data_IF_515614243635
#
_entry.id   IF_515614243635
#
_cell.length_a   1.000
_cell.length_b   1.000
_cell.length_c   1.000
_cell.angle_alpha   90.00
_cell.angle_beta   90.00
_cell.angle_gamma   90.00
#
_symmetry.space_group_name_H-M   'P 1'
#
loop_
_entity.id
_entity.type
_entity.pdbx_description
1 polymer ?
#
# COMPACT_ATOMS: atom_id res chain seq x y z
N UNK A 1 3.55 -20.60 -17.03
CA UNK A 1 3.56 -19.98 -16.11
C UNK A 1 4.64 -18.87 -15.45
N UNK A 2 3.62 -17.21 -15.81
CA UNK A 2 4.26 -16.16 -15.71
C UNK A 2 3.92 -15.82 -13.98
N UNK A 3 5.52 -15.80 -13.40
CA UNK A 3 5.52 -15.23 -12.34
C UNK A 3 4.73 -13.57 -12.33
N UNK A 4 4.29 -13.07 -11.32
CA UNK A 4 3.35 -11.27 -11.32
C UNK A 4 4.49 -11.10 -10.15
N UNK A 5 5.68 -10.38 -10.90
CA UNK A 5 6.48 -9.62 -8.94
C UNK A 5 5.81 -8.32 -8.98
N UNK A 6 5.25 -7.77 -8.13
CA UNK A 6 4.99 -6.50 -7.64
C UNK A 6 5.69 -5.91 -7.25
N UNK A 7 5.74 -5.24 -7.34
CA UNK A 7 6.46 -4.06 -6.47
C UNK A 7 5.53 -2.86 -6.11
N UNK A 8 5.42 -2.84 -4.74
CA UNK A 8 4.74 -1.86 -4.43
C UNK A 8 5.33 -0.80 -3.35
N UNK A 9 4.69 0.66 -3.46
CA UNK A 9 5.11 1.44 -2.58
C UNK A 9 4.10 1.27 -1.46
N UNK A 10 2.73 0.73 -1.36
CA UNK A 10 2.43 0.94 -0.31
C UNK A 10 1.63 -0.39 0.37
N UNK A 11 1.17 -0.26 1.70
CA UNK A 11 0.78 -1.60 2.19
C UNK A 11 -0.33 -2.27 2.31
N UNK A 12 -1.27 -1.36 1.44
CA UNK A 12 -3.27 -1.81 1.41
C UNK A 12 -3.20 -2.68 0.38
N UNK A 13 -2.50 -4.49 0.28
CA UNK A 13 -2.22 -5.55 0.24
C UNK A 13 -3.61 -6.00 0.38
N UNK A 14 -5.02 -6.21 -0.26
CA UNK A 14 -6.19 -6.70 0.04
C UNK A 14 -6.47 -8.35 -0.62
N UNK A 15 -5.63 -8.80 -0.67
CA UNK A 15 -5.70 -10.14 -1.69
C UNK A 15 -5.90 -11.05 -0.97
N UNK A 16 -6.37 -11.73 -0.39
CA UNK A 16 -6.26 -12.85 0.40
C UNK A 16 -5.21 -14.34 -0.06
N UNK A 17 -4.52 -14.76 1.10
CA UNK A 17 -3.38 -16.02 0.33
C UNK A 17 -2.24 -15.26 -0.32
N UNK A 18 -2.16 -14.49 -0.30
CA UNK A 18 -0.83 -14.04 -1.46
C UNK A 18 -0.06 -13.24 -0.29
N UNK A 19 1.63 -13.84 -0.41
CA UNK A 19 2.20 -13.56 0.18
C UNK A 19 2.90 -11.92 -0.20
N UNK A 20 3.11 -11.06 0.49
CA UNK A 20 4.03 -9.93 1.02
C UNK A 20 5.40 -10.02 1.35
N UNK A 21 6.51 -9.70 0.91
CA UNK A 21 7.89 -9.77 0.85
C UNK A 21 8.03 -8.64 1.49
N UNK A 22 8.58 -8.38 2.69
CA UNK A 22 8.89 -6.63 2.94
C UNK A 22 10.80 -6.68 2.77
N UNK A 23 11.01 -7.61 2.28
CA UNK A 23 12.65 -7.29 1.46
C UNK A 23 13.13 -7.94 0.44
N UNK A 24 14.19 -7.98 -0.65
CA UNK A 24 14.18 -8.36 -1.49
C UNK A 24 15.50 -9.54 -2.14
N UNK A 25 15.60 -9.94 -0.72
CA UNK A 25 16.93 -10.76 -0.78
C UNK A 25 16.40 -11.95 -1.84
N UNK A 26 17.54 -12.95 -2.17
CA UNK A 26 17.68 -13.78 -3.41
C UNK A 26 17.00 -14.54 -2.78
N UNK A 27 16.86 -15.72 -1.43
CA UNK A 27 16.32 -16.35 -1.25
C UNK A 27 15.00 -15.72 -0.42
N UNK A 28 14.41 -14.39 -0.34
CA UNK A 28 12.56 -14.34 -0.71
C UNK A 28 12.12 -14.29 -1.29
N UNK A 29 12.91 -13.69 -2.49
CA UNK A 29 12.64 -13.45 -3.93
C UNK A 29 12.25 -15.05 -4.70
N UNK A 30 13.05 -15.86 -4.26
CA UNK A 30 12.70 -17.55 -4.71
C UNK A 30 11.41 -18.13 -3.77
N UNK A 31 11.56 -17.43 -2.76
CA UNK A 31 10.39 -18.02 -2.16
C UNK A 31 9.08 -17.86 -2.63
N UNK A 32 8.90 -16.31 -3.16
CA UNK A 32 7.86 -15.68 -3.92
C UNK A 32 7.23 -16.63 -5.40
N UNK A 33 8.64 -16.65 -6.16
CA UNK A 33 8.95 -17.74 -7.06
C UNK A 33 8.04 -19.42 -6.79
N UNK A 34 8.65 -19.81 -5.54
CA UNK A 34 8.44 -21.29 -5.42
C UNK A 34 6.78 -21.36 -5.14
N UNK A 35 5.96 -20.25 -4.85
CA UNK A 35 4.67 -20.61 -4.19
C UNK A 35 3.85 -20.68 -5.39
N UNK A 36 2.41 -21.81 -4.92
CA UNK A 36 1.83 -22.15 -5.98
C UNK A 36 1.23 -21.08 -6.84
N UNK A 37 0.77 -19.86 -5.63
CA UNK A 37 0.30 -18.79 -6.30
C UNK A 37 1.28 -17.88 -7.75
N UNK A 38 0.88 -17.64 -8.50
CA UNK A 38 1.66 -17.06 -9.38
C UNK A 38 2.09 -15.20 -9.17
N UNK A 39 1.61 -14.87 -8.28
CA UNK A 39 1.13 -13.67 -7.89
C UNK A 39 2.03 -13.78 -6.50
N UNK A 40 3.22 -12.79 -6.43
CA UNK A 40 3.15 -12.45 -4.80
C UNK A 40 3.98 -10.67 -4.77
N UNK A 41 4.65 -10.69 -3.87
CA UNK A 41 4.34 -8.84 -3.70
C UNK A 41 5.70 -8.43 -3.04
N UNK A 42 6.61 -7.59 -3.37
CA UNK A 42 7.78 -7.24 -2.67
C UNK A 42 7.25 -5.70 -2.39
N UNK A 43 7.40 -5.13 -0.97
CA UNK A 43 6.83 -4.02 -0.38
C UNK A 43 7.90 -3.16 -0.36
N UNK A 44 8.30 -1.59 -0.68
CA UNK A 44 8.74 -1.30 -0.92
C UNK A 44 8.99 0.16 -0.39
N UNK A 45 7.87 0.50 0.12
CA UNK A 45 7.47 1.54 0.94
C UNK A 45 7.81 2.82 0.25
N UNK A 46 8.67 3.01 -1.24
CA UNK A 46 9.60 3.51 -1.84
C UNK A 46 8.55 5.27 -2.01
N UNK A 47 7.59 5.32 -1.75
CA UNK A 47 6.82 6.90 -1.56
C UNK A 47 7.55 7.74 -0.44
N UNK A 48 8.22 6.75 0.64
CA UNK A 48 8.78 7.66 1.74
C UNK A 48 10.21 7.41 1.45
N UNK A 49 10.68 7.05 0.36
CA UNK A 49 12.68 7.04 -0.11
C UNK A 49 12.54 8.63 -0.88
N UNK A 50 13.88 8.79 -0.72
CA UNK A 50 14.31 10.00 -2.16
C UNK A 50 14.48 9.38 -3.58
N UNK A 51 14.26 9.62 -4.13
CA UNK A 51 14.94 9.62 -5.89
C UNK A 51 16.23 8.51 -5.88
N UNK A 52 17.25 8.71 -5.29
CA UNK A 52 18.18 8.36 -5.11
C UNK A 52 17.78 6.37 -4.47
N UNK A 53 17.33 6.58 -3.36
CA UNK A 53 17.27 5.26 -3.18
C UNK A 53 15.93 4.64 -3.18
N UNK A 54 14.92 5.28 -3.96
CA UNK A 54 14.22 4.51 -4.90
C UNK A 54 14.65 3.96 -5.97
N UNK A 55 15.55 4.64 -6.55
CA UNK A 55 16.57 4.01 -8.02
C UNK A 55 17.51 2.80 -7.60
N UNK A 56 18.25 2.87 -5.98
CA UNK A 56 18.64 1.63 -5.57
C UNK A 56 17.70 0.90 -5.42
N UNK A 57 16.96 1.25 -5.12
CA UNK A 57 15.66 -0.42 -4.76
C UNK A 57 15.46 -1.06 -5.61
N UNK A 58 14.86 -0.37 -6.58
CA UNK A 58 14.24 -0.55 -8.06
C UNK A 58 15.32 -1.66 -8.52
N UNK A 59 16.47 -0.93 -9.25
CA UNK A 59 17.27 -1.96 -9.56
C UNK A 59 18.13 -3.22 -8.77
N UNK A 60 18.04 -3.29 -7.49
CA UNK A 60 18.33 -4.70 -6.74
C UNK A 60 17.55 -5.57 -7.38
N UNK A 61 16.08 -5.03 -6.77
CA UNK A 61 14.69 -5.76 -7.14
C UNK A 61 15.06 -6.44 -8.56
N UNK A 62 14.70 -5.82 -9.56
CA UNK A 62 14.80 -6.19 -11.02
C UNK A 62 16.05 -7.18 -11.04
N UNK A 63 17.18 -6.85 -10.38
CA UNK A 63 18.40 -7.66 -10.59
C UNK A 63 17.83 -9.22 -10.01
N UNK A 64 17.81 -9.02 -8.86
CA UNK A 64 16.95 -10.10 -7.93
C UNK A 64 16.33 -11.19 -8.91
N UNK A 65 14.94 -10.32 -8.85
CA UNK A 65 14.01 -11.43 -9.82
C UNK A 65 14.73 -12.04 -10.78
N UNK A 66 14.94 -11.28 -11.83
CA UNK A 66 15.95 -12.11 -13.08
C UNK A 66 16.62 -13.04 -12.98
N UNK A 67 17.56 -12.65 -11.35
CA UNK A 67 18.26 -14.09 -11.74
C UNK A 67 17.59 -14.83 -10.86
N UNK A 68 16.50 -15.34 -10.09
CA UNK A 68 15.69 -16.11 -9.94
C UNK A 68 15.23 -16.47 -10.87
N UNK A 69 14.28 -16.05 -11.97
CA UNK A 69 13.93 -16.08 -12.77
C UNK A 69 14.43 -17.02 -13.85
N UNK A 70 15.55 -16.68 -14.18
CA UNK A 70 16.50 -17.80 -14.67
C UNK A 70 17.06 -18.91 -13.95
N UNK A 71 16.99 -18.58 -12.96
CA UNK A 71 17.26 -20.11 -11.93
C UNK A 71 16.46 -20.87 -12.35
N UNK A 72 15.07 -20.46 -12.17
CA UNK A 72 13.78 -21.51 -11.51
C UNK A 72 13.16 -21.76 -13.14
N UNK A 73 13.59 -20.88 -13.97
CA UNK A 73 13.43 -21.01 -15.72
C UNK A 73 11.59 -20.39 -16.05
N UNK A 74 11.52 -19.69 -14.86
CA UNK A 74 10.01 -18.93 -14.83
C UNK A 74 10.22 -17.74 -15.69
N UNK A 75 9.08 -17.49 -16.75
CA UNK A 75 8.93 -15.83 -17.11
C UNK A 75 8.42 -15.01 -16.17
N UNK A 76 8.43 -13.76 -15.95
CA UNK A 76 7.96 -12.92 -15.02
C UNK A 76 7.61 -11.98 -15.43
N UNK A 77 6.53 -11.02 -14.78
CA UNK A 77 6.24 -9.18 -15.37
C UNK A 77 6.12 -8.25 -14.50
N UNK A 78 6.97 -7.64 -14.51
CA UNK A 78 7.08 -6.02 -13.25
C UNK A 78 5.24 -5.98 -13.27
N UNK A 79 4.70 -5.36 -12.27
CA UNK A 79 3.33 -4.43 -11.75
C UNK A 79 4.05 -4.07 -10.88
N UNK A 80 4.39 -2.29 -11.15
CA UNK A 80 4.61 -1.73 -10.40
C UNK A 80 3.10 -0.65 -9.54
N UNK A 81 2.91 -1.54 -8.23
CA UNK A 81 1.81 -1.39 -7.87
C UNK A 81 1.88 0.21 -6.94
N UNK A 82 1.18 1.08 -7.35
CA UNK A 82 1.50 2.77 -6.91
C UNK A 82 0.02 3.37 -5.92
N UNK A 83 0.34 4.69 -5.95
CA UNK A 83 -0.64 5.37 -5.11
C UNK A 83 -1.96 5.53 -5.87
N UNK A 84 -3.06 4.86 -5.36
CA UNK A 84 -4.56 5.14 -6.14
C UNK A 84 -4.45 6.98 -6.49
N UNK A 85 -4.18 8.07 -5.77
CA UNK A 85 -4.16 9.24 -5.92
C UNK A 85 -2.92 9.97 -6.92
N UNK A 86 -2.31 8.88 -7.71
CA UNK A 86 -1.37 9.45 -8.50
C UNK A 86 0.42 9.55 -7.71
N UNK A 87 0.42 9.69 -6.59
CA UNK A 87 1.50 10.08 -5.86
C UNK A 87 2.42 8.84 -6.04
N UNK A 88 3.60 9.30 -5.75
CA UNK A 88 5.39 8.48 -5.63
C UNK A 88 6.17 8.86 -7.16
N UNK A 89 7.39 8.21 -7.37
CA UNK A 89 8.18 8.53 -8.03
C UNK A 89 8.22 7.88 -9.63
N UNK A 90 6.88 8.52 -9.86
CA UNK A 90 6.21 8.51 -11.70
C UNK A 90 7.26 9.37 -12.56
N UNK A 91 7.89 9.32 -13.80
CA UNK A 91 7.96 7.91 -14.09
C UNK A 91 9.34 7.15 -14.07
N UNK A 92 9.70 7.34 -12.59
CA UNK A 92 11.29 6.64 -12.60
C UNK A 92 11.38 5.04 -11.99
N UNK A 93 9.92 4.47 -10.92
CA UNK A 93 9.85 3.61 -11.18
C UNK A 93 9.84 2.55 -11.96
N UNK A 94 9.04 3.12 -13.14
CA UNK A 94 8.58 2.50 -14.02
C UNK A 94 9.95 2.02 -14.72
N UNK A 95 10.37 2.83 -15.36
CA UNK A 95 12.03 3.28 -16.13
C UNK A 95 12.60 2.65 -16.06
N UNK A 96 13.13 2.91 -14.33
CA UNK A 96 14.01 1.37 -13.93
C UNK A 96 13.94 0.08 -14.13
N UNK A 97 12.65 -0.23 -14.04
CA UNK A 97 11.66 -1.76 -13.87
C UNK A 97 12.20 -1.62 -15.43
N UNK A 98 11.49 -1.46 -16.27
CA UNK A 98 11.86 -1.18 -18.11
C UNK A 98 13.02 -1.31 -18.41
N UNK A 99 14.28 -0.50 -17.72
CA UNK A 99 15.35 -0.68 -18.28
C UNK A 99 16.21 -1.94 -18.05
N UNK A 100 16.13 -2.53 -16.98
CA UNK A 100 16.42 -3.68 -15.93
C UNK A 100 15.69 -4.93 -16.75
N UNK A 101 14.54 -5.13 -17.40
CA UNK A 101 13.77 -5.77 -17.71
C UNK A 101 14.26 -6.31 -19.26
N UNK A 102 14.34 -4.86 -20.31
CA UNK A 102 14.78 -4.95 -21.70
C UNK A 102 16.13 -5.62 -21.44
N UNK A 103 17.21 -4.85 -20.60
CA UNK A 103 18.77 -5.89 -20.40
C UNK A 103 18.45 -6.76 -20.20
N UNK A 104 17.59 -7.52 -19.49
CA UNK A 104 18.09 -8.49 -18.82
C UNK A 104 17.13 -9.50 -19.47
N UNK A 105 16.33 -9.45 -20.40
CA UNK A 105 15.40 -10.60 -21.13
C UNK A 105 16.03 -10.66 -22.38
N UNK A 106 16.35 -9.43 -22.61
CA UNK A 106 16.73 -9.15 -24.16
C UNK A 106 14.84 -8.67 -24.96
N UNK A 107 14.19 -8.59 -24.40
CA UNK A 107 12.62 -8.47 -24.74
C UNK A 107 12.26 -7.36 -23.97
N UNK A 108 11.25 -6.59 -25.32
CA UNK A 108 11.19 -4.52 -25.38
C UNK A 108 10.02 -5.03 -24.72
N UNK A 109 9.76 -3.45 -24.05
CA UNK A 109 8.33 -3.10 -23.24
C UNK A 109 7.89 -2.36 -24.50
N UNK A 110 6.78 -3.22 -24.69
CA UNK A 110 5.92 -1.89 -26.10
C UNK A 110 5.46 -1.33 -25.44
N UNK A 111 4.19 -1.07 -24.15
CA UNK A 111 3.89 0.34 -23.78
C UNK A 111 3.39 0.22 -22.07
N UNK A 112 3.20 1.50 -21.56
CA UNK A 112 3.03 1.51 -20.02
C UNK A 112 1.51 1.64 -19.60
N UNK A 113 0.93 0.35 -18.93
CA UNK A 113 -0.71 0.73 -18.38
C UNK A 113 -0.65 1.32 -17.41
N UNK A 114 -1.49 3.05 -17.60
CA UNK A 114 -1.57 3.54 -16.03
C UNK A 114 -3.30 3.54 -15.60
N UNK A 115 -3.49 2.16 -14.51
CA UNK A 115 -4.85 2.03 -13.92
C UNK A 115 -4.85 2.36 -12.74
N UNK A 116 -4.66 4.06 -12.34
CA UNK A 116 -5.38 3.99 -10.76
C UNK A 116 -6.42 3.71 -10.38
N UNK A 117 -7.48 3.23 -10.69
CA UNK A 117 -9.10 2.65 -10.49
C UNK A 117 -8.94 2.06 -9.30
N UNK A 118 -9.31 2.19 -7.94
CA UNK A 118 -9.79 1.76 -6.73
C UNK A 118 -10.90 2.20 -6.21
N UNK A 119 -12.03 1.26 -6.72
CA UNK A 119 -13.08 1.24 -6.14
C UNK A 119 -13.35 1.69 -4.29
N UNK A 120 -12.61 0.79 -3.38
CA UNK A 120 -13.41 0.94 -2.17
C UNK A 120 -12.55 2.05 -1.37
N UNK A 121 -11.48 2.72 -2.30
CA UNK A 121 -11.25 3.94 -1.77
C UNK A 121 -11.65 4.79 -2.57
N UNK A 122 -12.48 4.86 -3.72
CA UNK A 122 -13.84 5.97 -4.36
C UNK A 122 -12.62 6.70 -5.42
N UNK A 123 -11.83 5.72 -5.95
CA UNK A 123 -10.55 6.27 -7.26
C UNK A 123 -11.43 5.17 -8.13
N UNK A 124 -11.77 7.06 -9.34
CA UNK A 124 -12.32 5.98 -10.91
C UNK A 124 -11.82 7.42 -11.74
N UNK A 125 -11.84 6.44 -13.13
CA UNK A 125 -11.16 7.27 -13.77
C UNK A 125 -12.46 7.34 -15.37
N UNK A 126 -12.74 8.20 -15.52
CA UNK A 126 -13.88 8.42 -16.08
C UNK A 126 -13.89 9.82 -17.29
N UNK A 127 -13.53 9.36 -18.89
CA UNK A 127 -13.13 10.68 -19.81
C UNK A 127 -11.81 10.55 -19.76
N UNK A 128 -11.09 10.23 -19.31
CA UNK A 128 -9.48 10.10 -18.83
C UNK A 128 -8.87 11.45 -17.85
N UNK A 129 -10.12 11.85 -16.67
CA UNK A 129 -10.21 12.24 -15.95
C UNK A 129 -9.81 11.70 -14.55
N UNK A 130 -8.97 11.43 -13.60
CA UNK A 130 -9.12 10.86 -12.39
C UNK A 130 -9.95 11.28 -11.23
N UNK A 131 -10.51 10.63 -11.03
CA UNK A 131 -11.19 11.43 -9.83
C UNK A 131 -11.33 10.44 -8.25
N UNK A 132 -11.90 11.68 -7.05
CA UNK A 132 -11.76 10.92 -5.78
C UNK A 132 -13.04 11.14 -5.32
N UNK A 133 -13.42 10.12 -4.86
CA UNK A 133 -14.78 10.29 -4.02
C UNK A 133 -15.19 10.89 -2.53
N UNK A 134 -15.72 12.03 -2.74
CA UNK A 134 -16.02 12.55 -1.18
C UNK A 134 -17.57 12.24 -0.62
N UNK A 135 -17.77 11.65 0.49
CA UNK A 135 -19.21 11.65 0.08
C UNK A 135 -20.03 11.12 -1.12
N UNK A 136 -21.20 11.82 -1.47
CA UNK A 136 -21.53 11.47 -2.42
C UNK A 136 -20.67 12.41 -3.92
N UNK A 137 -20.26 13.04 -3.82
CA UNK A 137 -19.43 14.17 -4.91
C UNK A 137 -18.22 13.12 -5.36
N UNK A 138 -17.59 13.50 -7.00
CA UNK A 138 -16.38 13.02 -7.52
C UNK A 138 -15.89 14.28 -8.07
N UNK A 139 -14.54 14.44 -7.38
CA UNK A 139 -13.80 15.48 -7.13
C UNK A 139 -12.71 15.06 -8.18
N UNK A 140 -12.24 15.88 -9.20
CA UNK A 140 -11.14 15.72 -9.91
C UNK A 140 -9.77 15.70 -8.77
N UNK A 141 -8.87 14.56 -9.66
CA UNK A 141 -7.72 14.39 -8.40
C UNK A 141 -6.74 15.47 -8.18
N UNK A 142 -6.32 16.29 -9.09
CA UNK A 142 -5.86 17.68 -9.34
C UNK A 142 -6.39 18.85 -8.43
N UNK A 143 -7.70 18.47 -8.19
CA UNK A 143 -7.91 19.57 -7.64
C UNK A 143 -8.12 19.52 -5.94
N UNK A 144 -8.32 17.93 -5.46
CA UNK A 144 -7.55 17.59 -4.10
C UNK A 144 -6.43 17.81 -3.19
N UNK A 145 -6.48 17.40 -1.75
CA UNK A 145 -5.06 17.98 -1.39
C UNK A 145 -4.00 16.63 -1.95
N UNK A 146 -4.43 16.06 -2.16
CA UNK A 146 -3.32 14.62 -3.05
C UNK A 146 -2.75 15.40 -4.57
N UNK A 147 -2.92 16.20 -4.86
CA UNK A 147 -2.41 16.73 -5.78
C UNK A 147 -1.33 18.06 -5.45
N UNK A 148 -1.86 18.52 -4.17
CA UNK A 148 -0.50 19.45 -3.57
C UNK A 148 -0.02 18.66 -2.77
N UNK A 149 0.21 17.69 -2.60
CA UNK A 149 1.50 17.31 -1.87
C UNK A 149 3.43 17.68 -2.86
N UNK A 150 3.62 17.78 -1.60
CA UNK A 150 5.19 18.55 -1.84
C UNK A 150 5.78 18.13 -2.38
N UNK A 151 6.21 16.58 -3.01
CA UNK A 151 7.38 16.29 -3.57
C UNK A 151 6.19 15.81 -4.22
N UNK A 152 5.15 14.71 -4.44
CA UNK A 152 4.70 14.09 -5.94
C UNK A 152 3.56 14.96 -6.23
N UNK A 153 3.28 16.54 -5.93
CA UNK A 153 2.13 16.98 -6.66
C UNK A 153 2.13 16.81 -8.24
N UNK A 154 0.78 17.21 -8.46
CA UNK A 154 0.52 17.68 -10.01
C UNK A 154 -0.19 18.68 -10.04
N UNK A 155 -0.56 18.97 -11.67
CA UNK A 155 -1.17 20.20 -11.66
C UNK A 155 -2.49 19.30 -12.74
N UNK A 156 -1.93 18.52 -13.35
CA UNK A 156 -2.78 18.01 -14.86
C UNK A 156 -4.46 18.05 -14.62
N UNK A 157 -5.27 18.47 -15.37
CA UNK A 157 -6.57 17.97 -15.29
C UNK A 157 -6.85 16.66 -15.85
N UNK A 158 -6.22 15.85 -16.66
CA UNK A 158 -6.38 14.52 -17.52
C UNK A 158 -5.51 14.11 -17.25
N UNK A 159 -5.28 12.56 -17.46
CA UNK A 159 -4.11 11.72 -17.25
C UNK A 159 -3.45 11.45 -18.07
N UNK A 160 -3.61 11.67 -19.45
CA UNK A 160 -2.79 12.09 -20.86
C UNK A 160 -1.81 13.20 -20.07
N UNK A 161 -2.37 14.43 -19.87
CA UNK A 161 -1.72 15.56 -19.21
C UNK A 161 -1.01 15.42 -18.11
N UNK A 162 -1.23 14.41 -17.24
CA UNK A 162 -0.56 14.50 -16.26
C UNK A 162 0.54 13.18 -17.04
N UNK A 163 0.48 12.32 -17.62
CA UNK A 163 1.58 11.73 -18.17
C UNK A 163 2.71 13.09 -18.76
N UNK A 164 2.26 13.65 -19.92
CA UNK A 164 2.83 14.85 -20.03
C UNK A 164 3.59 15.38 -19.14
N UNK A 165 3.14 16.06 -18.12
CA UNK A 165 3.90 16.80 -16.78
C UNK A 165 4.47 16.18 -16.07
N UNK A 166 4.45 14.89 -15.76
CA UNK A 166 5.09 13.81 -14.95
C UNK A 166 6.77 13.55 -16.08
N UNK A 167 6.57 13.26 -17.11
CA UNK A 167 7.59 12.91 -18.03
C UNK A 167 8.27 14.24 -18.40
N UNK A 168 8.17 15.32 -18.11
CA UNK A 168 8.42 16.39 -18.43
C UNK A 168 8.34 16.76 -20.55
N UNK A 169 7.18 16.57 -20.87
CA UNK A 169 7.04 16.46 -22.13
C UNK A 169 8.28 15.42 -22.83
N UNK A 170 8.12 14.16 -22.11
CA UNK A 170 9.03 13.03 -23.15
C UNK A 170 7.52 12.56 -23.88
N UNK A 171 6.73 12.41 -23.50
CA UNK A 171 5.51 11.89 -24.11
C UNK A 171 4.60 12.51 -23.71
N UNK A 172 3.63 12.78 -24.89
CA UNK A 172 2.27 14.21 -25.08
C UNK A 172 1.68 13.83 -24.99
N UNK A 173 0.55 14.12 -24.16
CA UNK A 173 -0.99 14.13 -24.24
C UNK A 173 -1.52 13.88 -25.37
N UNK A 174 -1.14 14.19 -26.54
CA UNK A 174 -1.78 13.78 -27.84
C UNK A 174 -1.92 12.08 -28.41
N UNK A 175 -0.57 11.58 -27.80
CA UNK A 175 -0.10 10.53 -27.97
C UNK A 175 -0.21 9.51 -26.72
N UNK A 176 -0.84 9.85 -26.14
CA UNK A 176 -1.18 8.60 -25.35
C UNK A 176 -2.62 7.60 -25.88
N UNK A 177 -2.51 6.74 -25.15
CA UNK A 177 -3.68 5.77 -25.70
C UNK A 177 -4.48 5.70 -24.81
N UNK A 178 -5.73 6.09 -24.69
CA UNK A 178 -6.98 5.62 -23.93
C UNK A 178 -7.51 4.66 -24.58
N UNK A 179 -8.17 4.14 -23.82
CA UNK A 179 -8.68 2.89 -23.79
C UNK A 179 -10.60 3.39 -22.76
N UNK A 180 -11.51 3.97 -23.81
CA UNK A 180 -12.21 4.81 -23.07
C UNK A 180 -13.72 3.22 -22.61
N UNK A 181 -14.47 4.15 -21.49
CA UNK A 181 -15.42 3.56 -20.92
C UNK A 181 -16.81 2.84 -22.18
N UNK A 182 -16.50 3.90 -22.97
CA UNK A 182 -17.63 3.35 -23.73
C UNK A 182 -17.28 2.17 -24.93
N UNK A 183 -16.18 1.89 -25.47
CA UNK A 183 -15.88 0.48 -25.72
C UNK A 183 -15.31 -0.63 -24.96
N UNK A 184 -15.53 -0.25 -23.66
CA UNK A 184 -15.51 -1.66 -22.26
C UNK A 184 -16.83 -1.91 -22.09
N UNK A 185 -17.57 -1.04 -21.90
CA UNK A 185 -19.20 -1.03 -21.87
C UNK A 185 -19.85 -1.79 -22.82
N UNK A 186 -19.41 -1.31 -24.28
CA UNK A 186 -20.16 -2.12 -25.66
C UNK A 186 -19.50 -3.02 -25.98
N UNK A 187 -18.56 -3.66 -24.84
CA UNK A 187 -17.52 -4.59 -25.19
C UNK A 187 -16.73 -5.17 -26.10
N UNK A 188 -16.25 -3.82 -26.76
CA UNK A 188 -15.46 -3.67 -27.67
C UNK A 188 -13.72 -4.38 -27.48
N UNK A 189 -14.21 -5.50 -27.50
CA UNK A 189 -12.46 -6.31 -27.01
C UNK A 189 -11.43 -6.43 -27.98
N UNK A 190 -12.40 -6.42 -29.52
CA UNK A 190 -11.25 -6.47 -30.66
C UNK A 190 -10.83 -5.26 -30.54
N UNK A 191 -11.39 -4.14 -30.78
CA UNK A 191 -11.31 -2.24 -31.16
C UNK A 191 -10.16 -2.29 -30.19
N UNK A 192 -10.29 -2.71 -28.17
CA UNK A 192 -9.62 -2.40 -27.15
C UNK A 192 -8.01 -3.17 -28.02
N UNK A 193 -8.30 -4.59 -28.42
CA UNK A 193 -7.29 -5.34 -28.49
C UNK A 193 -6.22 -4.95 -29.67
N UNK A 194 -6.79 -4.11 -30.79
CA UNK A 194 -6.24 -3.48 -31.96
C UNK A 194 -5.30 -2.20 -31.32
N UNK A 195 -6.12 -1.32 -30.54
CA UNK A 195 -5.19 -0.26 -30.04
C UNK A 195 -4.09 -1.06 -29.10
N UNK A 196 -4.17 -1.32 -28.25
CA UNK A 196 -2.86 -2.14 -27.73
C UNK A 196 -1.80 -2.54 -28.59
N UNK A 197 -2.20 -3.70 -29.79
CA UNK A 197 -1.44 -4.02 -31.04
C UNK A 197 -0.58 -2.81 -31.30
N UNK A 198 -1.01 -1.43 -31.65
CA UNK A 198 -0.39 -0.14 -31.97
C UNK A 198 0.85 0.14 -31.10
N UNK A 199 0.53 0.24 -30.24
CA UNK A 199 1.23 0.43 -29.00
C UNK A 199 2.63 0.11 -29.20
N UNK A 200 4.13 1.14 -29.10
CA UNK A 200 5.07 0.88 -28.84
C UNK A 200 5.80 1.64 -28.39
N UNK A 201 6.96 1.55 -28.11
CA UNK A 201 8.34 2.66 -27.79
C UNK A 201 8.09 3.20 -26.61
N UNK A 202 7.63 2.23 -25.32
CA UNK A 202 7.12 2.52 -24.12
C UNK A 202 5.73 3.78 -23.97
N UNK A 203 5.31 3.47 -24.89
CA UNK A 203 3.91 4.81 -24.86
C UNK A 203 3.17 4.89 -24.26
N UNK A 204 2.39 5.37 -23.70
CA UNK A 204 1.64 5.09 -22.22
C UNK A 204 0.06 5.01 -22.53
N UNK A 205 -0.44 4.26 -22.09
CA UNK A 205 -2.40 3.77 -22.03
C UNK A 205 -2.80 4.21 -20.80
N UNK A 206 -3.94 4.88 -20.84
CA UNK A 206 -4.80 5.16 -19.77
C UNK A 206 -5.85 4.19 -20.08
N UNK A 207 -6.23 3.37 -19.03
CA UNK A 207 -7.60 2.72 -19.11
C UNK A 207 -8.37 3.24 -17.67
N UNK A 208 -9.70 3.60 -18.65
CA UNK A 208 -10.65 4.34 -17.55
C UNK A 208 -11.69 3.10 -17.34
N UNK A 209 -11.93 3.46 -15.95
CA UNK A 209 -12.54 2.48 -15.07
C UNK A 209 -13.40 2.83 -13.62
N UNK A 210 -14.79 2.67 -13.65
CA UNK A 210 -15.69 2.81 -12.56
C UNK A 210 -15.64 1.60 -11.81
N UNK A 211 -16.03 0.85 -12.37
CA UNK A 211 -16.23 -0.98 -11.74
C UNK A 211 -15.58 -2.12 -12.38
N UNK A 212 -15.17 -3.22 -11.15
CA UNK A 212 -14.81 -4.23 -11.74
C UNK A 212 -14.63 -5.10 -13.07
N UNK A 213 -15.70 -4.99 -13.40
CA UNK A 213 -16.40 -5.46 -14.71
C UNK A 213 -15.53 -4.51 -15.80
N UNK A 214 -15.10 -3.28 -15.83
CA UNK A 214 -14.11 -2.87 -16.84
C UNK A 214 -12.96 -3.04 -16.75
N UNK A 215 -12.41 -3.23 -15.98
CA UNK A 215 -11.07 -3.76 -15.68
C UNK A 215 -10.84 -5.15 -15.91
N UNK A 216 -11.97 -5.92 -16.16
CA UNK A 216 -12.05 -7.92 -16.75
C UNK A 216 -12.30 -7.41 -17.70
N UNK A 217 -12.99 -6.64 -18.51
CA UNK A 217 -13.47 -6.40 -19.73
C UNK A 217 -11.96 -5.86 -20.24
N UNK A 218 -11.61 -4.95 -20.16
CA UNK A 218 -9.78 -4.48 -20.55
C UNK A 218 -9.37 -5.86 -20.62
N UNK A 219 -8.95 -6.47 -19.20
CA UNK A 219 -7.88 -7.66 -19.56
C UNK A 219 -7.96 -8.93 -20.49
N UNK A 220 -9.30 -8.41 -20.59
CA UNK A 220 -9.51 -9.72 -22.00
C UNK A 220 -8.52 -9.53 -23.28
N UNK A 221 -8.92 -7.91 -23.57
CA UNK A 221 -8.12 -7.52 -24.86
C UNK A 221 -6.86 -7.64 -24.37
N UNK A 222 -6.00 -6.97 -23.02
CA UNK A 222 -5.08 -7.28 -22.60
C UNK A 222 -4.17 -8.35 -23.28
N UNK A 223 -4.98 -9.38 -22.26
CA UNK A 223 -3.89 -11.20 -21.89
C UNK A 223 -4.03 -11.61 -23.45
N UNK A 224 -5.15 -10.96 -24.65
CA UNK A 224 -5.05 -11.68 -26.06
C UNK A 224 -4.09 -10.60 -27.00
N UNK A 225 -3.61 -9.36 -26.65
CA UNK A 225 -2.58 -8.78 -26.99
C UNK A 225 -1.30 -9.45 -26.75
N UNK A 226 -1.16 -9.90 -25.24
CA UNK A 226 -0.10 -10.19 -24.42
C UNK A 226 0.71 -11.75 -25.22
N UNK A 227 -0.49 -12.17 -25.59
CA UNK A 227 -0.59 -13.85 -26.07
C UNK A 227 -0.12 -13.69 -28.21
N UNK A 228 -0.19 -12.45 -28.43
CA UNK A 228 0.11 -12.32 -29.68
C UNK A 228 1.87 -11.55 -29.59
N UNK A 229 2.43 -11.41 -28.27
CA UNK A 229 3.67 -11.22 -28.31
C UNK A 229 3.78 -9.80 -27.52
N UNK A 230 2.85 -9.15 -27.28
CA UNK A 230 2.98 -7.33 -26.71
C UNK A 230 3.50 -7.88 -25.28
N UNK A 231 4.40 -7.09 -24.79
CA UNK A 231 4.91 -6.98 -23.07
C UNK A 231 4.42 -5.33 -22.78
N UNK A 232 4.13 -5.43 -22.08
CA UNK A 232 3.53 -4.05 -21.16
C UNK A 232 4.17 -4.06 -19.62
N UNK A 233 4.67 -2.74 -19.08
CA UNK A 233 4.55 -2.53 -17.73
C UNK A 233 3.71 -1.77 -17.52
N UNK A 234 3.09 -2.03 -16.45
CA UNK A 234 2.34 -1.33 -15.12
C UNK A 234 2.89 -0.26 -14.51
N UNK A 235 1.65 0.68 -14.46
CA UNK A 235 1.89 1.56 -13.26
C UNK A 235 0.29 1.56 -12.47
N UNK A 236 -0.35 1.19 -11.64
CA UNK A 236 -1.60 0.76 -11.08
C UNK A 236 -2.04 0.79 -9.81
N UNK A 237 -3.25 1.36 -9.32
CA UNK A 237 -3.93 0.95 -8.12
C UNK A 237 -3.62 -0.48 -7.52
N UNK A 238 -4.60 -0.74 -6.86
CA UNK A 238 -4.86 -2.53 -6.60
C UNK A 238 -5.84 -2.99 -7.80
N UNK A 239 -6.75 -2.42 -7.69
CA UNK A 239 -7.88 -3.09 -8.81
C UNK A 239 -7.29 -3.97 -9.69
N UNK A 240 -6.71 -3.51 -10.44
CA UNK A 240 -5.94 -4.10 -12.20
C UNK A 240 -5.37 -5.72 -11.71
N UNK A 241 -4.69 -5.70 -10.64
CA UNK A 241 -4.04 -6.69 -9.80
C UNK A 241 -4.59 -7.64 -9.51
N UNK A 242 -6.01 -7.68 -8.86
CA UNK A 242 -6.97 -8.29 -8.22
C UNK A 242 -7.10 -9.06 -9.51
N UNK A 243 -7.69 -8.39 -10.48
CA UNK A 243 -8.12 -9.10 -12.17
C UNK A 243 -7.32 -9.78 -12.62
N UNK A 244 -6.11 -9.56 -12.62
CA UNK A 244 -4.70 -10.20 -13.39
C UNK A 244 -4.29 -11.59 -12.27
N UNK A 245 -4.22 -11.08 -10.83
CA UNK A 245 -4.14 -12.42 -10.43
C UNK A 245 -5.42 -13.47 -10.13
N UNK A 246 -6.50 -13.44 -11.00
CA UNK A 246 -7.89 -14.04 -10.53
C UNK A 246 -8.29 -14.17 -9.27
N UNK A 247 -8.23 -13.02 -8.43
CA UNK A 247 -8.40 -12.65 -7.39
C UNK A 247 -9.95 -12.96 -6.64
N UNK A 248 -10.19 -13.92 -5.87
CA UNK A 248 -12.11 -13.34 -6.15
C UNK A 248 -12.29 -12.28 -4.98
N UNK A 249 -13.94 -12.19 -4.62
CA UNK A 249 -14.02 -11.38 -3.87
C UNK A 249 -14.41 -12.30 -2.75
N UNK A 250 -13.34 -11.99 -1.62
CA UNK A 250 -13.67 -12.32 0.00
C UNK A 250 -14.34 -11.88 1.15
N UNK A 251 -15.57 -12.20 1.88
CA UNK A 251 -15.89 -11.56 2.66
C UNK A 251 -15.07 -11.10 3.74
N UNK A 252 -15.38 -10.30 4.56
CA UNK A 252 -14.83 -9.33 5.84
C UNK A 252 -14.87 -10.55 6.92
N UNK A 253 -13.65 -10.62 7.01
CA UNK A 253 -12.87 -11.56 8.09
C UNK A 253 -13.71 -11.40 9.51
N UNK A 254 -14.11 -12.37 9.78
CA UNK A 254 -14.49 -12.88 11.21
C UNK A 254 -13.09 -12.69 12.23
N UNK A 255 -13.70 -12.92 13.27
CA UNK A 255 -12.62 -13.05 14.81
C UNK A 255 -11.96 -14.29 14.31
N UNK A 256 -12.69 -15.51 14.28
CA UNK A 256 -12.13 -17.07 13.96
C UNK A 256 -11.06 -16.92 12.65
N UNK A 257 -11.56 -16.03 11.63
CA UNK A 257 -10.63 -16.30 10.72
C UNK A 257 -8.99 -15.49 11.02
N UNK A 258 -9.06 -14.61 11.57
CA UNK A 258 -7.74 -14.02 11.97
C UNK A 258 -7.11 -14.23 13.36
N UNK A 259 -7.84 -14.68 14.36
CA UNK A 259 -7.06 -15.17 15.71
C UNK A 259 -6.92 -16.64 15.76
N UNK A 260 -6.10 -17.23 15.37
CA UNK A 260 -5.67 -18.81 15.03
C UNK A 260 -4.94 -19.45 16.22
N UNK A 261 -4.46 -18.09 17.05
CA UNK A 261 -4.02 -18.58 18.39
C UNK A 261 -4.34 -17.52 19.25
N UNK A 262 -5.70 -18.73 20.16
CA UNK A 262 -5.88 -17.76 21.37
C UNK A 262 -4.88 -17.61 22.18
N UNK A 263 -4.86 -16.33 22.67
CA UNK A 263 -4.37 -16.22 24.43
C UNK A 263 -5.47 -15.03 25.30
N UNK A 264 -5.27 -15.08 26.65
CA UNK A 264 -5.68 -14.43 27.43
C UNK A 264 -5.19 -12.78 27.49
N UNK A 265 -4.10 -12.34 27.21
CA UNK A 265 -3.73 -11.21 27.05
C UNK A 265 -4.35 -10.34 25.83
N UNK A 266 -4.60 -8.61 26.24
CA UNK A 266 -5.08 -7.97 25.60
C UNK A 266 -4.19 -7.44 24.26
N UNK A 267 -5.17 -6.89 23.29
CA UNK A 267 -4.77 -6.50 21.76
C UNK A 267 -3.83 -5.12 22.00
N UNK A 268 -3.33 -4.82 21.24
CA UNK A 268 -2.62 -3.07 21.29
C UNK A 268 -3.28 -2.60 19.60
N UNK A 269 -3.17 -1.28 19.81
CA UNK A 269 -3.32 0.06 18.89
C UNK A 269 -2.51 0.76 18.92
N UNK A 270 -1.69 1.06 18.07
CA UNK A 270 -0.97 2.34 17.79
C UNK A 270 -1.57 3.40 16.91
N UNK A 271 -1.46 4.30 17.14
CA UNK A 271 -2.05 5.56 16.56
C UNK A 271 -1.32 6.52 16.11
N UNK A 272 0.01 6.67 15.25
CA UNK A 272 0.51 7.72 15.09
C UNK A 272 -0.04 8.90 13.89
N UNK A 273 -1.13 8.73 13.60
CA UNK A 273 -1.44 10.01 12.36
C UNK A 273 -2.35 10.48 13.25
N UNK A 274 -2.32 11.59 12.42
CA UNK A 274 -2.82 13.12 13.46
C UNK A 274 -4.12 13.57 12.30
N UNK A 275 -4.62 13.48 11.67
CA UNK A 275 -5.52 13.81 10.53
C UNK A 275 -6.73 13.87 11.56
N UNK A 276 -7.68 14.98 11.36
CA UNK A 276 -9.03 15.10 11.88
C UNK A 276 -9.51 13.69 11.83
N UNK A 277 -9.36 13.09 10.48
CA UNK A 277 -10.51 11.83 10.13
C UNK A 277 -9.74 11.04 11.48
N UNK A 278 -8.29 10.41 11.91
CA UNK A 278 -8.21 9.76 12.80
C UNK A 278 -8.20 10.18 14.12
N UNK A 279 -8.64 11.57 14.63
CA UNK A 279 -8.65 11.84 15.76
C UNK A 279 -10.33 11.73 15.89
N UNK A 280 -11.44 11.87 15.27
CA UNK A 280 -12.55 11.47 15.30
C UNK A 280 -12.72 9.76 15.38
N UNK A 281 -12.29 8.95 14.75
CA UNK A 281 -11.46 7.44 14.64
C UNK A 281 -11.37 7.05 16.43
N UNK A 282 -10.60 7.73 16.99
CA UNK A 282 -9.92 7.72 18.11
C UNK A 282 -10.97 7.82 19.26
N UNK A 283 -11.70 9.00 19.07
CA UNK A 283 -13.08 9.80 19.74
C UNK A 283 -13.91 9.05 20.24
N UNK A 284 -14.54 8.04 18.68
CA UNK A 284 -15.50 6.99 18.35
C UNK A 284 -14.87 5.53 19.43
N UNK A 285 -13.47 5.33 19.01
CA UNK A 285 -12.98 4.65 19.75
C UNK A 285 -13.26 4.39 21.38
N UNK A 286 -13.28 5.29 22.16
CA UNK A 286 -13.32 5.76 22.78
C UNK A 286 -14.59 5.51 24.07
N UNK A 287 -15.20 5.40 23.29
CA UNK A 287 -16.86 5.05 23.85
C UNK A 287 -16.49 3.61 24.38
N UNK A 288 -15.81 2.56 23.41
CA UNK A 288 -15.43 1.37 24.24
C UNK A 288 -14.67 1.13 25.83
N UNK A 289 -15.70 0.29 26.56
CA UNK A 289 -15.31 0.80 28.41
C UNK A 289 -13.97 -0.37 28.03
N UNK A 290 -13.68 -1.10 27.98
CA UNK A 290 -12.71 -2.34 27.78
C UNK A 290 -11.49 -1.87 26.90
N UNK A 291 -11.30 -0.75 26.83
CA UNK A 291 -9.87 -0.57 26.20
C UNK A 291 -9.32 0.60 27.12
N UNK A 292 -7.76 0.56 27.33
CA UNK A 292 -6.85 1.49 28.08
C UNK A 292 -6.74 2.47 27.30
N UNK A 293 -6.75 3.31 27.19
CA UNK A 293 -6.14 5.22 26.46
C UNK A 293 -4.80 5.12 27.17
N UNK A 294 -3.53 5.38 25.89
CA UNK A 294 -2.20 5.87 26.81
C UNK A 294 -1.59 6.99 25.57
N UNK A 295 -2.06 8.05 26.08
CA UNK A 295 -1.25 9.52 25.04
C UNK A 295 0.29 9.02 25.55
N UNK A 296 1.11 9.11 24.38
CA UNK A 296 2.44 9.54 24.36
C UNK A 296 2.35 11.09 23.92
N UNK A 297 3.04 11.42 24.86
CA UNK A 297 3.43 12.99 25.26
C UNK A 297 4.39 13.21 23.86
N UNK A 298 3.97 13.20 22.07
CA UNK A 298 4.89 13.86 21.28
C UNK A 298 5.50 15.26 21.71
N UNK A 299 5.09 16.08 22.82
CA UNK A 299 5.69 17.39 22.77
C UNK A 299 7.16 17.33 23.12
N UNK A 300 7.23 16.43 24.58
CA UNK A 300 8.97 15.80 24.63
C UNK A 300 9.85 15.55 23.75
N UNK A 301 9.85 15.13 22.74
CA UNK A 301 10.55 15.11 21.49
C UNK A 301 11.92 15.74 21.30
N UNK A 302 11.55 17.07 21.52
CA UNK A 302 12.80 18.07 21.62
C UNK A 302 14.05 17.61 22.81
N UNK A 303 13.23 16.99 24.05
CA UNK A 303 14.41 16.11 24.92
C UNK A 303 14.65 15.04 24.40
N UNK A 304 15.63 14.38 24.52
CA UNK A 304 15.92 13.16 24.25
C UNK A 304 15.69 11.87 25.84
N UNK A 305 16.03 12.64 26.57
CA UNK A 305 15.96 12.18 27.89
C UNK A 305 14.49 12.14 28.74
N UNK A 306 14.09 12.76 28.51
CA UNK A 306 12.28 12.86 28.88
C UNK A 306 11.56 12.45 27.51
N UNK A 307 11.53 12.35 26.12
CA UNK A 307 10.84 11.27 25.22
C UNK A 307 11.09 9.77 25.62
N UNK A 308 12.78 9.59 26.17
CA UNK A 308 12.30 8.18 25.93
C UNK A 308 11.94 7.69 27.77
N UNK A 309 11.90 8.66 28.36
CA UNK A 309 11.45 8.36 29.92
C UNK A 309 9.98 8.03 29.94
N UNK A 310 9.36 9.24 29.19
CA UNK A 310 7.75 8.96 28.32
C UNK A 310 7.55 7.90 27.59
N UNK A 311 8.04 7.44 26.53
CA UNK A 311 7.94 6.02 25.79
C UNK A 311 8.13 4.73 26.66
N UNK A 312 9.03 5.01 27.90
CA UNK A 312 9.09 3.83 28.86
C UNK A 312 7.72 3.95 29.55
N UNK A 313 7.17 4.72 30.06
CA UNK A 313 5.81 4.87 30.86
C UNK A 313 4.88 4.50 30.36
N UNK A 314 5.37 4.93 28.84
CA UNK A 314 4.06 3.98 28.17
C UNK A 314 3.96 2.69 27.85
N UNK A 315 5.06 2.16 27.51
CA UNK A 315 5.28 0.85 27.75
C UNK A 315 5.31 0.16 28.87
N UNK A 316 5.42 0.59 29.93
CA UNK A 316 5.08 -0.42 31.30
C UNK A 316 3.57 -0.23 31.64
N UNK A 317 2.45 0.36 31.76
CA UNK A 317 1.68 0.55 31.26
C UNK A 317 0.64 -0.18 29.79
N UNK A 318 1.13 -0.57 28.64
CA UNK A 318 0.57 -1.07 27.90
C UNK A 318 1.01 -2.55 28.23
N UNK A 319 2.14 -2.57 29.34
CA UNK A 319 2.65 -4.36 28.88
C UNK A 319 1.75 -5.14 30.13
N UNK A 320 1.34 -4.00 31.52
CA UNK A 320 0.51 -4.31 32.39
C UNK A 320 -1.02 -4.50 32.13
N UNK A 321 -1.11 -3.52 31.47
CA UNK A 321 -2.63 -3.63 30.33
C UNK A 321 -2.95 -5.03 29.64
N UNK A 322 -2.12 -5.24 28.93
CA UNK A 322 -1.96 -6.29 28.04
C UNK A 322 -1.83 -7.52 28.35
N UNK A 323 -1.07 -8.02 29.70
CA UNK A 323 -1.27 -9.05 30.67
C UNK A 323 -2.21 -9.11 31.66
N UNK A 324 -2.69 -8.41 31.93
CA UNK A 324 -3.55 -8.70 32.63
C UNK A 324 -5.69 -8.89 31.56
N UNK A 325 -5.31 -8.83 30.48
CA UNK A 325 -6.66 -9.30 29.20
C UNK A 325 -7.03 -8.19 28.67
N UNK A 326 -6.57 -6.92 28.68
CA UNK A 326 -7.16 -5.41 28.29
C UNK A 326 -6.49 -5.45 26.81
N UNK A 327 -7.11 -4.46 26.32
CA UNK A 327 -6.91 -4.12 25.35
C UNK A 327 -6.21 -2.58 25.23
N UNK A 328 -5.28 -2.49 24.96
CA UNK A 328 -4.83 -0.98 24.91
C UNK A 328 -4.58 0.10 23.67
N UNK A 329 -5.28 1.29 23.16
CA UNK A 329 -4.99 2.28 22.47
C UNK A 329 -3.91 3.11 23.26
N UNK A 330 -2.25 3.07 22.43
CA UNK A 330 -1.51 4.02 22.52
C UNK A 330 -1.80 5.07 21.68
N UNK A 331 -1.72 6.43 21.56
CA UNK A 331 -2.10 7.29 20.41
C UNK A 331 -1.30 8.36 20.56
N UNK A 332 -0.45 9.62 19.44
CA UNK A 332 0.59 10.65 20.25
C UNK A 332 -0.13 11.64 20.48
N UNK A 333 0.54 12.41 21.26
CA UNK A 333 -0.74 13.88 21.43
C UNK A 333 -1.19 14.64 20.03
N UNK A 334 -2.03 15.10 19.98
CA UNK A 334 -2.81 15.79 18.99
C UNK A 334 -2.25 17.10 18.23
N UNK A 335 -1.40 17.44 19.19
CA UNK A 335 -1.26 18.74 18.83
C UNK A 335 0.01 18.76 17.36
N UNK A 336 -0.11 19.47 16.47
CA UNK A 336 0.77 19.61 15.66
C UNK A 336 2.30 19.93 16.15
N UNK A 337 3.61 18.99 16.29
CA UNK A 337 4.34 19.27 16.78
C UNK A 337 5.64 19.91 15.65
N UNK A 338 6.36 21.09 15.97
CA UNK A 338 6.94 21.83 14.48
C UNK A 338 8.66 21.98 15.23
N UNK A 339 9.37 21.52 14.42
CA UNK A 339 10.89 22.13 14.77
C UNK A 339 10.75 23.98 15.06
N UNK A 340 11.43 24.47 15.41
CA UNK A 340 11.76 26.01 16.27
C UNK A 340 12.24 26.68 15.02
N UNK A 341 12.99 25.86 14.34
CA UNK A 341 14.00 26.34 13.11
C UNK A 341 13.00 26.64 11.92
N UNK A 342 12.32 26.19 11.81
CA UNK A 342 11.64 26.14 10.04
C UNK A 342 12.24 25.35 9.27
N UNK A 343 13.17 24.67 9.64
CA UNK A 343 14.02 24.32 8.84
C UNK A 343 13.54 22.69 8.18
N UNK A 344 13.18 22.24 6.98
CA UNK A 344 12.54 21.41 6.85
C UNK A 344 13.57 19.98 7.18
N UNK A 345 14.22 20.10 7.16
CA UNK A 345 15.10 18.50 7.39
C UNK A 345 14.91 18.13 9.03
N UNK A 346 15.00 19.37 9.73
CA UNK A 346 14.54 19.02 11.48
C UNK A 346 13.35 18.77 11.32
N UNK A 347 12.00 19.35 10.84
CA UNK A 347 10.97 18.75 11.08
C UNK A 347 10.45 17.30 10.13
N UNK A 348 11.51 17.01 9.28
CA UNK A 348 11.42 15.83 8.98
C UNK A 348 12.12 14.87 10.14
N UNK A 349 13.17 15.10 11.24
CA UNK A 349 13.67 14.64 12.04
C UNK A 349 12.84 14.37 12.84
N UNK A 350 12.27 15.50 13.65
CA UNK A 350 11.41 15.06 14.48
C UNK A 350 10.43 14.00 13.93
N UNK A 351 9.71 14.42 13.09
CA UNK A 351 8.10 13.51 12.51
C UNK A 351 9.04 11.99 12.30
N UNK A 352 10.62 11.72 12.09
CA UNK A 352 10.96 10.35 12.23
C UNK A 352 11.03 9.56 13.75
N UNK A 353 11.59 10.57 14.78
CA UNK A 353 11.69 10.60 16.05
C UNK A 353 10.70 10.37 16.41
N UNK A 354 9.49 10.94 16.13
CA UNK A 354 7.91 10.31 16.62
C UNK A 354 7.30 9.35 16.26
N UNK A 355 7.92 8.88 15.18
CA UNK A 355 7.20 7.84 14.38
C UNK A 355 8.34 6.28 14.78
N UNK A 356 9.22 6.14 15.06
CA UNK A 356 10.08 5.41 15.57
C UNK A 356 9.76 5.33 17.15
N UNK A 357 9.26 6.25 18.08
CA UNK A 357 8.90 5.98 19.02
C UNK A 357 7.33 5.11 19.10
N UNK A 358 6.57 5.40 18.62
CA UNK A 358 5.67 5.18 18.31
C UNK A 358 5.68 3.85 17.86
N UNK A 359 6.68 3.39 16.71
CA UNK A 359 6.70 1.63 16.51
C UNK A 359 7.30 0.89 17.41
N UNK A 360 8.38 1.35 18.44
CA UNK A 360 9.04 1.05 19.65
C UNK A 360 7.59 0.49 20.74
N UNK A 361 6.98 1.79 20.56
CA UNK A 361 5.49 0.39 21.62
C UNK A 361 5.35 -0.32 21.50
N UNK A 362 5.41 -1.39 20.16
CA UNK A 362 5.10 -2.77 19.72
C UNK A 362 6.63 -3.23 19.98
N UNK A 363 7.53 -2.62 18.90
CA UNK A 363 8.85 -3.55 18.92
C UNK A 363 9.34 -3.83 20.14
N UNK A 364 9.08 -2.77 21.33
CA UNK A 364 9.68 -3.04 22.88
C UNK A 364 8.96 -4.18 23.66
N UNK A 365 7.35 -4.23 23.15
CA UNK A 365 6.77 -5.39 23.92
C UNK A 365 7.75 -6.69 24.78
N UNK A 366 7.09 -7.06 25.78
CA UNK A 366 7.85 -8.42 26.07
C UNK A 366 6.57 -9.46 26.07
N UNK A 367 5.80 -8.88 26.14
CA UNK A 367 4.26 -9.61 26.34
C UNK A 367 3.63 -9.87 24.65
N UNK A 368 3.09 -11.18 24.52
CA UNK A 368 2.64 -11.12 23.05
C UNK A 368 0.60 -10.36 22.78
N UNK A 369 0.71 -9.45 22.20
CA UNK A 369 -0.71 -9.49 22.49
C UNK A 369 -1.51 -10.26 21.50
N UNK A 370 -2.80 -10.19 21.86
CA UNK A 370 -3.92 -10.77 21.29
C UNK A 370 -4.08 -10.31 19.58
N UNK A 371 -3.63 -9.10 18.59
CA UNK A 371 -3.18 -8.45 18.14
C UNK A 371 -3.05 -7.49 18.05
N UNK A 372 -2.15 -6.55 16.91
CA UNK A 372 -1.34 -5.65 16.98
C UNK A 372 -2.36 -4.88 15.50
N UNK A 373 -2.93 -3.44 16.10
CA UNK A 373 -3.36 -2.49 14.70
C UNK A 373 -2.56 -1.33 14.72
N UNK A 374 -2.17 -0.77 13.80
CA UNK A 374 -1.27 0.07 13.13
C UNK A 374 -1.94 1.25 12.56
N UNK A 375 -2.36 2.17 12.83
CA UNK A 375 -2.97 3.40 12.53
C UNK A 375 -2.39 4.91 11.93
N UNK A 376 -2.50 4.57 10.44
CA UNK A 376 -1.61 5.44 9.55
C UNK A 376 -0.60 4.97 8.64
N UNK A 377 -0.29 5.55 7.80
CA UNK A 377 0.57 5.26 6.48
C UNK A 377 2.01 4.64 7.26
N UNK A 378 2.78 5.62 7.34
CA UNK A 378 3.93 5.49 7.97
C UNK A 378 4.17 4.97 9.28
N UNK A 379 3.21 4.62 10.04
CA UNK A 379 2.84 4.01 11.23
C UNK A 379 2.78 2.24 10.68
N UNK A 380 1.66 2.30 10.39
CA UNK A 380 1.52 0.57 9.94
C UNK A 380 2.49 0.25 9.14
N UNK A 381 3.53 1.05 8.32
CA UNK A 381 4.65 0.46 7.28
C UNK A 381 5.74 0.02 8.66
N UNK A 382 6.40 0.90 8.96
CA UNK A 382 7.43 0.80 10.71
C UNK A 382 6.77 0.05 11.39
N UNK A 383 5.62 -0.38 12.13
CA UNK A 383 5.24 -1.12 12.53
C UNK A 383 5.20 -2.95 12.14
N UNK A 384 5.11 -2.57 11.16
CA UNK A 384 4.97 -4.14 10.34
C UNK A 384 6.69 -4.75 10.56
N UNK A 385 7.30 -3.77 9.56
CA UNK A 385 8.75 -3.90 9.20
C UNK A 385 10.05 -3.88 10.22
N UNK A 386 9.61 -2.61 10.97
CA UNK A 386 10.11 -2.67 12.03
C UNK A 386 10.08 -3.16 13.83
N UNK A 387 9.34 -3.39 14.09
CA UNK A 387 8.43 -3.62 15.18
C UNK A 387 8.44 -5.29 15.41
N UNK A 388 7.06 -5.21 14.63
CA UNK A 388 7.18 -6.86 13.99
C UNK A 388 8.11 -7.82 12.94
N UNK A 389 9.38 -6.99 12.93
CA UNK A 389 9.72 -7.54 11.58
C UNK A 389 9.35 -8.81 11.07
N UNK A 390 8.45 -8.44 10.39
CA UNK A 390 7.75 -8.85 9.21
C UNK A 390 8.57 -8.91 7.98
N UNK A 391 9.34 -10.43 7.58
CA UNK A 391 9.53 -10.81 6.13
C UNK A 391 8.65 -11.04 5.26
N UNK A 392 7.84 -12.01 5.85
CA UNK A 392 7.00 -12.51 5.30
C UNK A 392 5.73 -12.50 5.76
N UNK A 393 4.67 -11.99 5.28
CA UNK A 393 3.27 -12.16 5.72
C UNK A 393 2.38 -12.62 4.63
N UNK A 394 1.51 -12.96 5.25
CA UNK A 394 -0.09 -13.53 4.51
C UNK A 394 -0.97 -12.78 4.79
N UNK A 395 -1.46 -12.87 3.68
CA UNK A 395 -2.76 -11.75 3.49
C UNK A 395 -4.07 -12.23 3.66
N UNK A 396 -4.18 -12.05 5.08
CA UNK A 396 -6.05 -13.08 5.16
C UNK A 396 -6.81 -12.13 4.89
N UNK A 397 -7.12 -11.25 4.18
CA UNK A 397 -8.23 -10.30 3.87
C UNK A 397 -8.60 -8.84 3.96
N UNK A 398 -9.77 -8.63 4.38
CA UNK A 398 -10.32 -7.38 5.09
C UNK A 398 -10.83 -7.69 6.07
N UNK A 399 -10.56 -7.00 7.49
CA UNK A 399 -11.53 -6.92 8.37
C UNK A 399 -12.41 -5.45 8.87
N UNK A 400 -12.45 -4.60 7.58
CA UNK A 400 -13.31 -3.53 7.06
C UNK A 400 -13.32 -3.34 5.75
N UNK A 401 -13.59 -2.66 4.71
CA UNK A 401 -13.27 -2.25 3.48
C UNK A 401 -12.15 -1.07 3.36
N UNK A 402 -11.32 -1.99 2.80
CA UNK A 402 -10.17 -1.05 2.48
C UNK A 402 -9.22 -1.30 3.77
N UNK A 403 -9.11 -1.93 4.88
CA UNK A 403 -9.04 -2.37 6.07
C UNK A 403 -7.88 -4.15 5.63
N UNK A 404 -7.28 -4.34 5.66
CA UNK A 404 -6.09 -5.42 5.29
C UNK A 404 -5.92 -6.00 6.68
N UNK A 405 -5.54 -7.16 6.67
CA UNK A 405 -5.45 -7.93 7.59
C UNK A 405 -4.40 -8.86 7.32
N UNK A 406 -2.93 -9.01 8.04
CA UNK A 406 -1.91 -9.95 7.44
C UNK A 406 -1.79 -11.08 8.79
N UNK A 407 -1.48 -11.81 8.48
CA UNK A 407 -1.13 -13.20 9.44
C UNK A 407 0.68 -12.71 9.90
N UNK A 408 0.97 -12.24 10.70
CA UNK A 408 2.76 -12.14 10.61
C UNK A 408 3.50 -13.65 10.26
N UNK A 409 4.43 -14.16 10.16
CA UNK A 409 5.10 -15.19 10.14
C UNK A 409 5.66 -15.52 10.97
N UNK A 410 6.21 -16.34 11.00
CA UNK A 410 6.83 -17.47 12.21
C UNK A 410 8.44 -16.80 12.54
N UNK A 411 9.03 -16.61 11.43
CA UNK A 411 10.02 -15.52 12.03
C UNK A 411 9.71 -13.91 12.66
N UNK A 412 8.19 -13.65 13.02
CA UNK A 412 7.94 -12.19 13.47
C UNK A 412 8.50 -12.45 14.91
N UNK A 413 8.24 -11.11 15.22
CA UNK A 413 8.17 -11.06 16.79
C UNK A 413 7.14 -11.42 17.36
N UNK A 414 6.14 -11.23 16.97
CA UNK A 414 4.80 -11.67 17.51
C UNK A 414 3.97 -12.96 16.32
N UNK A 415 4.54 -14.08 16.48
CA UNK A 415 4.03 -15.22 15.38
C UNK A 415 2.78 -15.50 15.16
N UNK A 416 2.16 -15.54 13.97
CA UNK A 416 0.80 -16.11 13.99
C UNK A 416 0.00 -15.27 14.80
N UNK A 417 0.42 -13.32 14.61
CA UNK A 417 -0.70 -12.56 15.55
C UNK A 417 -1.11 -11.54 14.21
N UNK A 418 -2.59 -11.61 14.71
CA UNK A 418 -3.31 -10.87 13.23
C UNK A 418 -2.62 -9.08 13.88
N UNK A 419 -1.94 -8.91 12.46
CA UNK A 419 -1.78 -7.70 12.06
C UNK A 419 -2.51 -6.77 11.47
N UNK A 420 -3.40 -5.81 11.60
CA UNK A 420 -4.45 -4.80 11.38
C UNK A 420 -3.73 -3.57 10.87
N UNK A 421 -3.55 -3.41 9.28
CA UNK A 421 -3.21 -2.71 8.56
C UNK A 421 -4.17 -1.23 8.54
N UNK A 422 -4.32 -0.27 9.34
CA UNK A 422 -5.20 0.72 9.38
C UNK A 422 -4.85 1.88 8.41
N UNK A 423 -4.82 2.05 7.22
CA UNK A 423 -4.63 3.33 6.83
C UNK A 423 -4.84 4.76 7.08
N UNK A 424 -4.29 5.94 7.09
CA UNK A 424 -4.84 7.20 7.49
C UNK A 424 -6.05 7.78 7.02
N UNK A 425 -5.99 7.74 6.03
CA UNK A 425 -7.87 8.26 5.38
C UNK A 425 -8.27 7.43 4.77
N UNK A 426 -8.56 6.20 5.32
CA UNK A 426 -9.79 5.22 4.60
C UNK A 426 -10.78 4.99 6.28
N UNK A 427 -11.83 4.77 5.88
CA UNK A 427 -12.73 3.94 6.77
C UNK A 427 -13.81 5.06 7.01
N UNK A 428 -14.96 5.20 7.44
CA UNK A 428 -15.62 5.88 8.17
C UNK A 428 -15.28 6.12 9.60
N UNK A 429 -16.14 7.49 10.50
CA UNK A 429 -15.49 7.36 11.76
C UNK A 429 -15.38 6.38 12.53
N UNK A 430 -16.76 5.61 12.53
CA UNK A 430 -16.90 4.39 13.27
C UNK A 430 -15.90 3.04 12.94
N UNK A 431 -15.13 3.05 11.63
CA UNK A 431 -14.56 2.08 11.04
C UNK A 431 -13.33 1.62 12.40
N UNK A 432 -12.79 2.15 12.84
CA UNK A 432 -11.81 1.86 13.98
C UNK A 432 -12.12 1.07 15.21
N UNK A 433 -13.34 1.87 15.23
CA UNK A 433 -13.98 1.17 16.82
C UNK A 433 -14.96 -0.50 16.32
N UNK A 434 -15.37 -0.41 15.18
CA UNK A 434 -15.93 -1.58 14.91
C UNK A 434 -15.17 -2.69 14.39
N UNK A 435 -13.44 -2.30 13.84
CA UNK A 435 -12.57 -3.45 13.90
C UNK A 435 -12.35 -3.51 15.25
N UNK A 436 -12.30 -3.15 16.05
CA UNK A 436 -12.05 -3.52 17.11
C UNK A 436 -13.11 -4.32 18.15
N UNK A 437 -14.26 -4.16 18.21
CA UNK A 437 -15.05 -4.60 18.28
C UNK A 437 -15.33 -6.08 17.50
N UNK A 438 -14.72 -6.46 16.87
CA UNK A 438 -14.09 -7.68 15.74
C UNK A 438 -13.47 -8.45 16.16
N UNK A 439 -12.46 -7.93 16.49
CA UNK A 439 -11.16 -8.77 17.31
C UNK A 439 -11.31 -8.88 18.36
N UNK A 440 -12.42 -8.22 19.20
CA UNK A 440 -12.50 -8.50 20.63
C UNK A 440 -13.87 -9.05 21.15
N UNK A 441 -14.44 -9.68 20.09
CA UNK A 441 -15.88 -10.32 20.39
C UNK A 441 -15.58 -11.82 20.93
N UNK A 442 -16.06 -11.84 21.89
CA UNK A 442 -16.24 -13.11 22.46
C UNK A 442 -17.13 -14.47 21.99
#
# INVERSE_FOLDING_TARGET
EIAQCLVGSEMCIRDSDISVYTNWEKDTIRQGFDEENNLFYVLTNSRGFTAEQTTKAHNEIAAVVDEVAKETGKEYIFISRSDSTLRGHYPLETELLKKNYEANTGKTIDGEILCPFFKEGGRYTIDNVHYVKYGEELIPANETEFAKDKTFGYSAATMPEYVEEKTKGAYKASDVTCISLEDIHDMNIDKIEEALMEVKDFNKIIVNAVDYADVKVFCVALYRAMAKGKVFMFRTAAAIVKVMGGVTDQPLLSREQMVVKETENGGIIVVGSHTDKTTKQVEELKKLTDIEFIELDATLVKDDEAFEKEVKRCLDLEETCIKAGKTVCCYTTRALITADTGDKEDELRLSVKISDAVQSLVGRLSVTPSFVIAKGGITSSDVGTKALAVKKANVLGQIKPGIPVWQTGEESKFPLTPYVIFPGNVGEITTLREAVEVLTAK
#
